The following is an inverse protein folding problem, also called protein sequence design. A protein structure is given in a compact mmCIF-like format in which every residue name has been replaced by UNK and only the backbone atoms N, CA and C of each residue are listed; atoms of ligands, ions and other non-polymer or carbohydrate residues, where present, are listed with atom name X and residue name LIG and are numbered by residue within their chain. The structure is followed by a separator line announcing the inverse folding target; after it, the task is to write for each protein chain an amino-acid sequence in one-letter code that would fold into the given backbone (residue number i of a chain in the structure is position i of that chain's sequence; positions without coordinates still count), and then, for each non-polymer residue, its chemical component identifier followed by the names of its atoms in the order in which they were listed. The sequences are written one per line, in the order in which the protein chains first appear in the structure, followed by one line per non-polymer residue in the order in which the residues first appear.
data_IF_890716184713
#
_entry.id   IF_890716184713
#
_cell.length_a   1.000
_cell.length_b   1.000
_cell.length_c   1.000
_cell.angle_alpha   90.00
_cell.angle_beta   90.00
_cell.angle_gamma   90.00
#
_symmetry.space_group_name_H-M   'P 1'
#
loop_
_entity.id
_entity.type
_entity.pdbx_description
1 polymer ?
#
# COMPACT_ATOMS: atom_id res chain seq x y z
N UNK A 1 -61.00 -5.77 -55.02
CA UNK A 1 -59.23 -6.12 -54.47
C UNK A 1 -59.31 -4.75 -53.79
N UNK A 2 -59.71 -4.43 -52.45
CA UNK A 2 -59.08 -3.32 -51.34
C UNK A 2 -57.20 -3.27 -51.10
N UNK A 3 -56.65 -2.65 -51.62
CA UNK A 3 -55.43 -2.41 -51.42
C UNK A 3 -55.74 -1.86 -49.63
N UNK A 4 -55.17 -1.97 -48.66
CA UNK A 4 -55.23 -1.61 -47.45
C UNK A 4 -53.66 -0.88 -47.44
N UNK A 5 -53.81 0.73 -48.01
CA UNK A 5 -52.62 1.50 -47.80
C UNK A 5 -52.57 1.87 -46.54
N UNK A 6 -52.24 1.05 -45.48
CA UNK A 6 -51.44 1.69 -44.38
C UNK A 6 -50.69 2.79 -43.97
N UNK A 7 -51.53 4.07 -44.34
CA UNK A 7 -50.36 5.32 -44.04
C UNK A 7 -50.10 5.15 -42.71
N UNK A 8 -49.08 5.62 -41.89
CA UNK A 8 -48.22 5.64 -41.00
C UNK A 8 -48.16 7.02 -40.75
N UNK A 9 -48.70 7.38 -39.57
CA UNK A 9 -48.83 8.61 -39.18
C UNK A 9 -47.73 9.21 -38.77
N UNK A 10 -47.46 10.00 -39.59
CA UNK A 10 -46.55 11.28 -39.35
C UNK A 10 -45.83 11.17 -37.32
N UNK A 11 -47.18 11.15 -37.02
CA UNK A 11 -46.90 11.66 -35.60
C UNK A 11 -46.30 10.18 -34.65
N UNK A 12 -47.21 9.33 -35.08
CA UNK A 12 -46.09 7.56 -34.69
C UNK A 12 -44.97 7.38 -34.74
N UNK A 13 -44.38 7.65 -36.11
CA UNK A 13 -42.83 7.81 -36.46
C UNK A 13 -41.94 8.26 -35.46
N UNK A 14 -42.13 9.82 -35.21
CA UNK A 14 -41.66 10.53 -34.91
C UNK A 14 -41.97 9.80 -33.23
N UNK A 15 -42.88 9.28 -32.59
CA UNK A 15 -43.38 9.17 -31.52
C UNK A 15 -42.03 7.67 -31.15
N UNK A 16 -41.87 7.39 -31.96
CA UNK A 16 -41.11 5.49 -32.04
C UNK A 16 -39.46 6.00 -32.06
N UNK A 17 -39.74 7.34 -33.34
CA UNK A 17 -38.16 7.67 -33.21
C UNK A 17 -37.29 7.86 -31.55
N UNK A 18 -38.47 9.01 -31.02
CA UNK A 18 -37.99 9.27 -29.67
C UNK A 18 -37.72 8.59 -28.72
N UNK A 19 -38.55 7.40 -28.33
CA UNK A 19 -38.75 6.47 -27.78
C UNK A 19 -37.42 5.51 -28.05
N UNK A 20 -37.25 5.46 -29.03
CA UNK A 20 -35.62 4.75 -29.96
C UNK A 20 -34.45 5.07 -29.22
N UNK A 21 -34.68 6.25 -29.49
CA UNK A 21 -33.48 7.61 -29.57
C UNK A 21 -32.58 7.85 -27.85
N UNK A 22 -34.07 7.94 -26.96
CA UNK A 22 -33.64 7.84 -25.77
C UNK A 22 -33.50 6.63 -24.89
N UNK A 23 -33.97 5.41 -25.22
CA UNK A 23 -33.52 4.07 -25.11
C UNK A 23 -31.67 3.71 -25.54
N UNK A 24 -31.28 3.98 -26.52
CA UNK A 24 -30.21 3.87 -26.85
C UNK A 24 -29.13 4.79 -26.26
N UNK A 25 -29.36 6.01 -25.93
CA UNK A 25 -28.68 6.95 -24.74
C UNK A 25 -28.94 6.82 -23.79
N UNK A 26 -29.65 6.26 -22.68
CA UNK A 26 -29.61 5.64 -21.69
C UNK A 26 -28.93 4.33 -21.86
N UNK A 27 -28.45 3.68 -22.43
CA UNK A 27 -27.82 2.59 -22.28
C UNK A 27 -26.18 2.62 -22.91
N UNK A 28 -25.98 4.16 -23.60
CA UNK A 28 -24.79 4.35 -24.13
C UNK A 28 -24.06 4.66 -22.81
N UNK A 29 -25.03 5.68 -22.03
CA UNK A 29 -24.56 6.32 -20.67
C UNK A 29 -23.89 5.50 -19.66
N UNK A 30 -24.32 4.24 -19.59
CA UNK A 30 -24.62 3.38 -18.93
C UNK A 30 -23.35 2.42 -18.63
N UNK A 31 -23.30 1.81 -19.85
CA UNK A 31 -22.08 1.26 -20.45
C UNK A 31 -20.77 1.82 -20.17
N UNK A 32 -21.04 3.49 -20.72
CA UNK A 32 -19.72 4.52 -20.32
C UNK A 32 -19.24 5.04 -18.64
N UNK A 33 -20.21 5.10 -17.64
CA UNK A 33 -20.36 4.89 -16.71
C UNK A 33 -19.47 4.09 -16.03
N UNK A 34 -20.03 2.66 -16.12
CA UNK A 34 -19.92 1.11 -15.63
C UNK A 34 -17.95 1.06 -16.04
N UNK A 35 -17.84 1.15 -16.94
CA UNK A 35 -16.16 1.54 -17.50
C UNK A 35 -15.50 2.26 -16.52
N UNK A 36 -15.87 3.56 -16.95
CA UNK A 36 -15.22 4.17 -16.05
C UNK A 36 -14.73 3.97 -14.34
N UNK A 37 -16.40 3.92 -14.09
CA UNK A 37 -16.52 3.21 -12.18
C UNK A 37 -15.45 2.35 -11.96
N UNK A 38 -15.73 1.42 -12.75
CA UNK A 38 -14.29 -0.32 -12.57
C UNK A 38 -12.62 0.17 -12.67
N UNK A 39 -12.71 1.13 -13.61
CA UNK A 39 -11.36 2.00 -13.70
C UNK A 39 -11.04 2.72 -12.44
N UNK A 40 -11.32 3.80 -11.88
CA UNK A 40 -11.55 4.49 -10.75
C UNK A 40 -11.28 3.34 -9.37
N UNK A 41 -12.39 3.01 -9.31
CA UNK A 41 -12.22 1.39 -8.36
C UNK A 41 -10.86 0.44 -8.25
N UNK A 42 -10.38 0.37 -8.95
CA UNK A 42 -9.40 -0.45 -8.97
C UNK A 42 -7.83 0.33 -8.88
N UNK A 43 -8.20 1.74 -9.10
CA UNK A 43 -7.31 2.52 -8.61
C UNK A 43 -7.32 3.07 -7.31
N UNK A 44 -8.77 3.13 -7.03
CA UNK A 44 -8.91 3.50 -5.01
C UNK A 44 -7.88 2.44 -4.37
N UNK A 45 -8.21 1.11 -4.67
CA UNK A 45 -7.93 0.42 -4.31
C UNK A 45 -6.62 -0.51 -4.24
N UNK A 46 -5.76 0.38 -5.02
CA UNK A 46 -4.11 0.38 -5.50
C UNK A 46 -3.58 1.37 -4.47
N UNK A 47 -4.37 2.61 -4.31
CA UNK A 47 -4.07 3.78 -3.79
C UNK A 47 -3.72 3.55 -2.19
N UNK A 48 -5.01 2.60 -1.81
CA UNK A 48 -4.93 2.17 -0.07
C UNK A 48 -4.36 1.09 0.18
N UNK A 49 -4.34 0.33 -0.81
CA UNK A 49 -2.52 -0.57 -0.58
C UNK A 49 -1.68 0.21 -0.14
N UNK A 50 -1.64 1.34 -1.35
CA UNK A 50 -0.07 1.63 -0.75
C UNK A 50 -0.24 2.74 0.20
N UNK A 51 -0.92 3.46 0.88
CA UNK A 51 -1.37 4.54 1.91
C UNK A 51 -1.25 3.14 2.99
N UNK A 52 -2.03 1.97 3.16
CA UNK A 52 -1.19 1.37 4.45
C UNK A 52 -0.27 0.58 4.73
N UNK A 53 0.31 0.34 3.70
CA UNK A 53 1.65 -0.14 3.81
C UNK A 53 2.70 1.28 3.83
N UNK A 54 2.54 1.76 3.18
CA UNK A 54 3.51 3.50 3.78
C UNK A 54 3.19 3.61 5.02
N UNK A 55 2.03 2.95 5.62
CA UNK A 55 1.55 3.51 7.15
C UNK A 55 2.37 2.23 8.30
N UNK A 56 2.50 1.39 7.46
CA UNK A 56 2.99 0.16 8.02
C UNK A 56 4.96 0.33 8.30
N UNK A 57 5.34 0.10 6.79
CA UNK A 57 6.51 0.89 7.27
C UNK A 57 6.89 1.98 8.46
N UNK A 58 6.31 3.03 8.26
CA UNK A 58 6.12 4.26 8.93
C UNK A 58 5.97 3.39 10.68
N UNK A 59 5.11 2.88 10.98
CA UNK A 59 5.18 2.23 12.52
C UNK A 59 6.25 1.58 12.30
N UNK A 60 6.65 0.72 12.04
CA UNK A 60 7.85 -0.61 12.00
C UNK A 60 8.82 -0.15 12.32
N UNK A 61 9.31 1.31 11.53
CA UNK A 61 10.69 2.30 11.36
C UNK A 61 10.71 3.19 13.01
N UNK A 62 9.16 3.75 12.98
CA UNK A 62 8.95 4.32 14.02
C UNK A 62 9.31 3.45 15.87
N UNK A 63 8.53 2.05 15.95
CA UNK A 63 8.99 1.54 16.68
C UNK A 63 10.84 0.38 17.33
N UNK A 64 10.57 0.58 15.90
CA UNK A 64 12.72 -0.12 15.66
C UNK A 64 13.08 0.94 16.37
N UNK A 65 13.07 1.80 15.81
CA UNK A 65 14.19 2.95 16.08
C UNK A 65 13.97 3.32 17.99
N UNK A 66 12.72 2.99 18.45
CA UNK A 66 12.27 3.13 19.76
C UNK A 66 13.36 2.19 20.53
N UNK A 67 13.39 0.85 20.08
CA UNK A 67 13.43 -0.26 20.50
C UNK A 67 15.13 -0.12 20.88
N UNK A 68 15.76 0.03 19.43
CA UNK A 68 17.18 0.35 19.29
C UNK A 68 17.94 1.33 20.11
N UNK A 69 17.00 2.35 20.65
CA UNK A 69 17.52 3.58 21.87
C UNK A 69 17.60 3.16 22.81
N UNK A 70 16.54 2.13 23.45
CA UNK A 70 16.42 1.30 24.54
C UNK A 70 17.80 0.65 24.54
N UNK A 71 17.91 -0.44 23.22
CA UNK A 71 18.68 -1.49 23.85
C UNK A 71 20.53 -1.41 23.83
N UNK A 72 20.55 0.35 23.57
CA UNK A 72 21.69 1.19 23.65
C UNK A 72 22.22 1.10 25.03
N UNK A 73 20.74 1.55 25.62
CA UNK A 73 20.69 1.99 27.35
C UNK A 73 20.97 0.97 28.18
N UNK A 74 20.31 -0.32 28.00
CA UNK A 74 19.48 -1.15 29.08
C UNK A 74 19.94 -2.59 28.40
N UNK A 75 20.20 -3.26 29.29
CA UNK A 75 20.90 -5.09 28.92
C UNK A 75 19.15 -5.54 28.62
N UNK A 76 19.15 -6.59 28.29
CA UNK A 76 17.75 -7.02 27.85
C UNK A 76 17.19 -7.85 28.75
N UNK A 77 16.37 -6.83 29.52
CA UNK A 77 15.60 -7.47 30.88
C UNK A 77 14.04 -8.30 30.87
N UNK A 78 13.33 -7.84 30.07
CA UNK A 78 12.20 -7.77 29.47
C UNK A 78 11.79 -8.06 27.85
N UNK A 79 11.54 -9.69 27.87
CA UNK A 79 11.09 -9.60 26.50
C UNK A 79 9.90 -9.11 26.08
N UNK A 80 9.30 -8.35 26.74
CA UNK A 80 7.50 -7.97 26.20
C UNK A 80 8.14 -6.74 25.46
N UNK A 81 8.87 -5.87 25.74
CA UNK A 81 9.56 -5.11 25.11
C UNK A 81 9.67 -5.04 23.15
N UNK A 82 9.75 -6.56 23.04
CA UNK A 82 10.01 -6.53 21.45
C UNK A 82 8.51 -6.39 20.75
N UNK A 83 7.49 -7.10 21.68
CA UNK A 83 6.14 -7.33 21.31
C UNK A 83 5.76 -6.63 20.07
N UNK A 84 6.12 -5.45 20.57
CA UNK A 84 5.40 -4.65 19.65
C UNK A 84 5.75 -4.23 17.64
N UNK A 85 6.52 -5.06 18.01
CA UNK A 85 8.23 -4.74 16.69
C UNK A 85 7.98 -5.98 16.12
N UNK A 86 7.21 -7.23 16.86
CA UNK A 86 7.18 -8.57 16.58
C UNK A 86 5.56 -8.46 15.80
N UNK A 87 5.04 -7.53 16.19
CA UNK A 87 3.18 -7.59 15.83
C UNK A 87 3.63 -6.72 14.32
N UNK A 88 4.56 -5.93 13.97
CA UNK A 88 4.19 -5.27 13.01
C UNK A 88 5.48 -6.18 12.06
N UNK A 89 6.66 -7.06 12.54
CA UNK A 89 7.00 -7.89 11.85
C UNK A 89 5.98 -8.54 10.76
N UNK A 90 5.10 -9.54 12.06
CA UNK A 90 4.03 -10.28 11.03
C UNK A 90 3.24 -9.47 10.38
N UNK A 91 2.79 -8.23 10.30
CA UNK A 91 1.85 -7.93 9.34
C UNK A 91 2.38 -7.55 8.01
N UNK A 92 3.67 -6.98 8.14
CA UNK A 92 5.17 -6.75 6.78
C UNK A 92 5.02 -8.39 5.97
N UNK A 93 5.33 -9.31 6.99
CA UNK A 93 5.34 -11.01 6.77
C UNK A 93 3.74 -11.31 5.83
N UNK A 94 2.51 -10.70 6.57
CA UNK A 94 1.24 -10.74 5.26
C UNK A 94 1.38 -9.96 4.34
N UNK A 95 1.65 -8.79 4.35
CA UNK A 95 1.49 -7.58 2.94
C UNK A 95 2.68 -7.07 2.37
N UNK A 96 4.09 -7.46 2.53
CA UNK A 96 5.51 -7.32 1.55
C UNK A 96 5.62 -7.97 1.42
N UNK A 97 6.30 -7.68 0.21
CA UNK A 97 7.68 -8.87 -0.50
C UNK A 97 8.44 -9.37 0.09
N UNK A 98 9.10 -10.24 -0.17
CA UNK A 98 9.88 -11.10 0.22
C UNK A 98 11.74 -10.21 0.54
N UNK A 99 11.84 -9.01 -0.20
CA UNK A 99 13.13 -8.03 0.14
C UNK A 99 12.68 -7.02 1.38
N UNK A 100 11.65 -6.66 1.85
CA UNK A 100 11.33 -5.90 2.58
C UNK A 100 11.13 -6.81 3.76
N UNK A 101 10.51 -8.19 3.73
CA UNK A 101 10.40 -9.00 4.76
C UNK A 101 12.06 -9.31 5.47
N UNK A 102 12.29 -9.51 4.15
CA UNK A 102 14.01 -10.42 4.71
C UNK A 102 14.77 -8.78 5.84
N UNK A 103 14.85 -7.73 4.93
CA UNK A 103 15.48 -6.66 5.60
C UNK A 103 14.92 -6.17 7.44
N UNK A 104 13.52 -6.40 7.14
CA UNK A 104 12.87 -6.39 8.83
C UNK A 104 13.52 -7.15 9.61
N UNK A 105 13.60 -8.44 8.94
CA UNK A 105 14.32 -9.58 10.21
C UNK A 105 15.87 -9.00 10.11
N UNK A 106 16.75 -8.42 9.56
CA UNK A 106 17.77 -7.63 9.44
C UNK A 106 17.72 -6.70 10.82
N UNK A 107 16.71 -5.94 10.72
CA UNK A 107 16.83 -4.95 11.81
C UNK A 107 16.76 -5.09 12.99
N UNK A 108 15.48 -6.66 13.19
CA UNK A 108 15.25 -6.91 14.58
C UNK A 108 16.69 -7.81 15.30
N UNK A 109 17.06 -8.49 14.27
CA UNK A 109 18.30 -9.27 14.76
C UNK A 109 19.39 -8.51 14.82
N UNK A 110 19.33 -7.44 14.50
CA UNK A 110 20.26 -5.99 15.00
C UNK A 110 19.89 -5.62 16.21
N UNK A 111 18.93 -5.56 16.49
CA UNK A 111 18.67 -5.07 17.91
C UNK A 111 17.88 -5.84 18.79
N UNK A 112 18.09 -7.25 19.02
CA UNK A 112 18.47 -8.64 19.66
C UNK A 112 20.19 -8.26 19.56
N UNK A 113 21.18 -8.39 18.36
CA UNK A 113 22.41 -8.20 19.02
C UNK A 113 23.05 -7.07 19.88
N UNK A 114 22.45 -5.93 20.16
CA UNK A 114 22.53 -5.10 20.21
C UNK A 114 22.32 -4.79 22.16
N UNK A 115 20.99 -5.62 22.05
CA UNK A 115 20.98 -5.96 23.79
C UNK A 115 21.67 -6.70 24.05
N UNK A 116 22.33 -7.72 23.38
CA UNK A 116 23.26 -8.61 23.86
C UNK A 116 24.56 -7.60 24.05
N UNK A 117 24.80 -7.08 23.54
CA UNK A 117 26.32 -6.33 23.84
C UNK A 117 26.13 -5.94 25.17
N UNK A 118 27.73 -5.58 25.62
CA UNK A 118 27.57 -4.36 27.53
C UNK A 118 26.99 -3.09 26.64
N UNK A 119 26.67 -2.37 27.54
CA UNK A 119 26.48 -0.72 27.43
C UNK A 119 27.29 0.06 26.62
N UNK A 120 27.03 0.45 25.85
CA UNK A 120 28.10 1.07 24.81
C UNK A 120 28.92 2.03 25.04
N UNK A 121 29.59 2.28 24.85
CA UNK A 121 30.21 4.04 25.14
C UNK A 121 30.14 5.02 24.11
N UNK A 122 30.18 6.28 24.50
CA UNK A 122 29.29 7.31 23.41
C UNK A 122 30.47 7.48 22.00
N UNK A 123 32.25 6.73 22.14
CA UNK A 123 32.56 6.56 21.27
C UNK A 123 32.29 5.73 20.40
N UNK A 124 32.02 4.19 20.66
CA UNK A 124 31.44 2.97 20.27
C UNK A 124 30.40 3.38 19.23
N UNK A 125 29.77 4.15 19.61
CA UNK A 125 28.21 5.20 18.94
C UNK A 125 28.84 5.10 17.62
N UNK A 126 29.62 6.66 18.30
CA UNK A 126 30.12 7.52 17.33
C UNK A 126 30.74 6.59 16.25
N UNK A 127 31.46 6.17 16.37
CA UNK A 127 32.01 4.70 15.70
C UNK A 127 31.47 3.82 14.43
N UNK A 128 30.50 3.78 15.35
CA UNK A 128 29.00 2.56 14.71
C UNK A 128 28.86 3.60 13.32
N UNK A 129 28.18 4.75 14.01
CA UNK A 129 27.37 5.67 12.86
C UNK A 129 28.02 6.24 12.26
N UNK A 130 29.41 6.09 12.23
CA UNK A 130 30.52 6.49 11.24
C UNK A 130 30.84 5.47 10.11
N UNK A 131 30.36 4.65 10.64
CA UNK A 131 30.88 3.29 9.47
C UNK A 131 29.19 2.78 8.87
N UNK A 132 27.94 3.42 9.14
CA UNK A 132 26.61 3.40 8.13
C UNK A 132 26.39 2.05 7.85
N UNK A 133 26.37 1.65 9.36
CA UNK A 133 25.90 0.60 10.26
C UNK A 133 24.07 0.86 10.40
N UNK A 134 23.31 1.48 9.65
CA UNK A 134 21.77 1.89 10.11
C UNK A 134 20.78 0.88 9.21
N UNK A 135 20.72 -0.35 9.82
CA UNK A 135 19.65 -1.41 9.09
C UNK A 135 18.02 -0.92 9.09
N UNK A 136 18.11 0.47 9.70
CA UNK A 136 16.85 1.35 9.27
C UNK A 136 16.71 1.80 8.03
N UNK A 137 18.19 2.33 7.58
CA UNK A 137 17.87 2.96 6.74
C UNK A 137 18.53 2.12 4.75
N UNK A 138 18.73 0.86 5.47
CA UNK A 138 18.75 0.10 4.40
C UNK A 138 17.23 -0.66 4.29
N UNK A 139 16.20 -0.79 5.48
CA UNK A 139 14.74 -0.93 5.53
C UNK A 139 14.43 -0.31 4.37
N UNK A 140 14.12 1.19 4.82
CA UNK A 140 13.69 2.35 4.46
C UNK A 140 13.69 2.61 2.60
N UNK A 141 15.09 2.12 2.43
CA UNK A 141 15.49 1.80 1.22
C UNK A 141 14.98 1.23 -0.02
N UNK A 142 14.75 -0.04 0.87
CA UNK A 142 14.45 -1.58 -0.12
C UNK A 142 12.53 -0.72 0.14
N UNK A 143 12.07 -0.17 1.06
CA UNK A 143 10.41 -0.01 1.40
C UNK A 143 10.75 1.09 0.30
N UNK A 144 11.11 1.99 0.10
CA UNK A 144 10.84 3.50 -1.19
C UNK A 144 10.78 2.59 -2.45
N UNK A 145 11.49 1.62 -2.69
CA UNK A 145 12.00 1.50 -4.30
C UNK A 145 10.51 0.19 -4.12
N UNK A 146 9.60 -0.52 -3.15
CA UNK A 146 8.89 -1.51 -3.32
C UNK A 146 7.42 -0.63 -3.31
N UNK A 147 6.86 0.76 -3.26
CA UNK A 147 6.26 1.59 -3.30
C UNK A 147 6.39 2.50 -4.13
N UNK A 148 7.27 3.00 -4.82
CA UNK A 148 7.73 3.39 -6.24
C UNK A 148 7.26 2.34 -7.42
N UNK A 149 7.46 0.83 -7.28
CA UNK A 149 6.96 -0.28 -8.51
C UNK A 149 5.33 -0.10 -8.37
N UNK A 150 5.14 -0.31 -7.05
CA UNK A 150 3.28 0.01 -6.85
C UNK A 150 2.50 1.10 -7.53
N UNK A 151 3.38 2.18 -7.21
CA UNK A 151 2.72 3.36 -7.95
C UNK A 151 3.32 3.79 -9.49
N UNK A 152 4.05 3.11 -9.80
CA UNK A 152 4.26 3.20 -11.30
C UNK A 152 3.06 2.17 -12.05
N UNK A 153 2.59 1.11 -11.17
CA UNK A 153 1.35 0.41 -11.82
C UNK A 153 -0.33 0.90 -11.87
N UNK A 154 -0.08 2.02 -11.32
CA UNK A 154 -1.32 3.04 -11.24
C UNK A 154 -1.43 4.04 -12.37
N UNK A 155 -0.22 4.36 -13.39
CA UNK A 155 0.12 5.31 -14.16
C UNK A 155 -0.16 4.38 -15.61
#
# INVERSE_FOLDING_TARGET
MRLIGGSWDPASISALAAIFGSLSGALASSVGTWITQRHQDRRDLLAKRIFHREQLYSDFISESAHVMADAIQHSFHDPNKLSPTYALLSRIRLSSSADVLASAEQVIQHIIATYSEPNLTPEEIQSRAAKHEDPLREFSNICRAELETMQNQLR
#
